data_IF_045582670542
#
_entry.id   IF_045582670542
#
_cell.length_a   1.000
_cell.length_b   1.000
_cell.length_c   1.000
_cell.angle_alpha   90.00
_cell.angle_beta   90.00
_cell.angle_gamma   90.00
#
_symmetry.space_group_name_H-M   'P 1'
#
loop_
_entity.id
_entity.type
_entity.pdbx_description
1 polymer ?
#
# COMPACT_ATOMS: atom_id res chain seq x y z
N UNK A 1 -16.28 -24.42 -9.41
CA UNK A 1 -16.10 -23.64 -7.97
C UNK A 1 -16.43 -21.84 -7.94
N UNK A 2 -17.36 -21.81 -7.29
CA UNK A 2 -17.65 -20.83 -7.08
C UNK A 2 -16.38 -19.21 -6.91
N UNK A 3 -16.75 -18.24 -7.67
CA UNK A 3 -15.46 -17.22 -7.02
C UNK A 3 -16.08 -16.14 -6.81
N UNK A 4 -15.86 -15.91 -5.86
CA UNK A 4 -16.37 -14.06 -5.73
C UNK A 4 -14.94 -13.04 -5.79
N UNK A 5 -15.47 -11.65 -5.20
CA UNK A 5 -14.60 -10.42 -5.46
C UNK A 5 -14.32 -9.12 -4.65
N UNK A 6 -13.27 -9.45 -4.02
CA UNK A 6 -12.94 -8.13 -3.16
C UNK A 6 -13.09 -6.83 -3.69
N UNK A 7 -14.21 -5.97 -3.68
CA UNK A 7 -15.01 -4.41 -4.04
C UNK A 7 -14.49 -3.36 -3.46
N UNK A 8 -13.31 -2.78 -3.67
CA UNK A 8 -13.13 -1.64 -2.58
C UNK A 8 -14.38 -0.26 -3.24
N UNK A 9 -14.51 -0.33 -4.53
CA UNK A 9 -15.03 0.78 -5.36
C UNK A 9 -14.07 1.40 -5.51
N UNK A 10 -12.77 0.99 -5.59
CA UNK A 10 -11.61 1.77 -6.51
C UNK A 10 -11.53 0.83 -8.15
N UNK A 11 -10.61 1.59 -8.66
CA UNK A 11 -10.62 1.22 -10.48
C UNK A 11 -10.33 -0.11 -10.30
N UNK A 12 -9.36 -0.51 -9.33
CA UNK A 12 -8.44 -2.01 -9.89
C UNK A 12 -9.47 -2.90 -9.40
N UNK A 13 -10.11 -3.08 -8.33
CA UNK A 13 -11.16 -3.79 -7.52
C UNK A 13 -12.56 -4.21 -8.48
N UNK A 14 -12.59 -2.88 -9.20
CA UNK A 14 -13.97 -2.37 -10.03
C UNK A 14 -13.78 -3.56 -11.28
N UNK A 15 -12.23 -3.29 -12.07
CA UNK A 15 -12.53 -3.77 -13.20
C UNK A 15 -11.73 -4.75 -13.10
N UNK A 16 -11.72 -5.66 -12.56
CA UNK A 16 -11.67 -7.34 -12.20
C UNK A 16 -12.61 -7.73 -12.12
N UNK A 17 -13.39 -7.52 -10.72
CA UNK A 17 -14.80 -8.04 -10.74
C UNK A 17 -15.82 -7.64 -12.16
N UNK A 18 -15.74 -6.12 -13.01
CA UNK A 18 -16.02 -6.21 -14.40
C UNK A 18 -15.72 -6.79 -15.24
N UNK A 19 -14.51 -6.97 -15.33
CA UNK A 19 -13.97 -8.35 -16.25
C UNK A 19 -14.40 -9.82 -16.26
N UNK A 20 -14.85 -10.63 -14.88
CA UNK A 20 -14.75 -11.44 -14.42
C UNK A 20 -16.72 -11.76 -14.89
N UNK A 21 -17.08 -10.72 -14.73
CA UNK A 21 -18.27 -10.91 -14.77
C UNK A 21 -19.19 -11.16 -16.77
N UNK A 22 -17.89 -10.07 -17.42
CA UNK A 22 -18.22 -10.54 -18.85
C UNK A 22 -17.53 -11.49 -19.30
N UNK A 23 -16.42 -12.10 -19.09
CA UNK A 23 -15.79 -13.31 -19.65
C UNK A 23 -16.37 -14.25 -19.34
N UNK A 24 -17.06 -14.50 -17.72
CA UNK A 24 -17.61 -15.69 -17.20
C UNK A 24 -19.20 -15.92 -17.79
N UNK A 25 -19.74 -14.61 -18.24
CA UNK A 25 -21.03 -14.81 -18.17
C UNK A 25 -22.04 -14.60 -17.14
N UNK A 26 -21.28 -15.27 -15.79
CA UNK A 26 -21.98 -15.68 -14.59
C UNK A 26 -21.95 -14.46 -13.56
N UNK A 27 -22.91 -13.99 -13.29
CA UNK A 27 -23.40 -13.21 -11.57
C UNK A 27 -21.90 -13.53 -10.67
N UNK A 28 -21.54 -12.84 -10.04
CA UNK A 28 -20.52 -12.50 -9.14
C UNK A 28 -20.99 -12.28 -8.16
N UNK A 29 -19.99 -12.92 -7.17
CA UNK A 29 -20.19 -12.56 -5.45
C UNK A 29 -19.69 -11.68 -5.11
N UNK A 30 -19.79 -10.12 -4.71
CA UNK A 30 -18.78 -9.02 -4.59
C UNK A 30 -18.95 -8.69 -2.94
N UNK A 31 -17.49 -8.62 -2.44
CA UNK A 31 -17.74 -8.21 -0.91
C UNK A 31 -16.83 -6.87 -0.30
N UNK A 32 -17.25 -6.58 0.16
CA UNK A 32 -17.21 -4.78 0.82
C UNK A 32 -16.80 -4.78 2.54
N UNK A 33 -16.01 -3.95 2.69
CA UNK A 33 -15.62 -3.35 3.96
C UNK A 33 -16.10 -2.15 3.98
N UNK A 34 -16.83 -1.68 5.40
CA UNK A 34 -16.76 -0.49 5.74
C UNK A 34 -16.85 -0.43 7.45
N UNK A 35 -17.16 0.97 7.48
CA UNK A 35 -16.93 1.11 9.33
C UNK A 35 -18.35 2.13 9.32
N UNK A 36 -18.98 1.90 10.69
CA UNK A 36 -20.26 2.37 11.12
C UNK A 36 -20.25 3.89 11.50
N UNK A 37 -19.27 4.03 12.58
CA UNK A 37 -18.96 5.70 13.01
C UNK A 37 -17.83 6.23 12.48
N UNK A 38 -17.00 5.95 11.37
CA UNK A 38 -16.10 6.65 10.98
C UNK A 38 -16.11 7.04 8.95
N UNK A 39 -17.13 7.39 8.38
CA UNK A 39 -17.70 7.79 6.78
C UNK A 39 -16.08 8.04 6.08
N UNK A 40 -15.28 8.70 7.21
CA UNK A 40 -14.46 8.49 6.45
C UNK A 40 -13.78 7.64 5.38
N UNK A 41 -13.60 6.49 6.01
CA UNK A 41 -13.36 5.34 6.00
C UNK A 41 -13.90 4.65 5.11
N UNK A 42 -15.32 4.58 5.16
CA UNK A 42 -16.15 3.99 4.57
C UNK A 42 -16.19 4.30 2.85
N UNK A 43 -15.74 2.89 2.28
CA UNK A 43 -15.89 3.07 0.77
C UNK A 43 -17.37 2.74 0.17
N UNK A 44 -18.26 2.09 0.70
CA UNK A 44 -19.19 1.02 0.53
C UNK A 44 -20.21 1.77 -0.52
N UNK A 45 -20.09 3.46 -1.12
CA UNK A 45 -21.36 3.61 -1.80
C UNK A 45 -20.62 4.01 -2.97
N UNK A 46 -19.13 3.69 -3.39
CA UNK A 46 -18.68 3.73 -4.27
C UNK A 46 -18.94 1.83 -5.21
N UNK A 47 -18.39 0.77 -4.08
CA UNK A 47 -18.40 -0.29 -4.34
C UNK A 47 -19.93 -1.01 -4.54
N UNK A 48 -21.18 -0.51 -4.08
CA UNK A 48 -22.53 -0.28 -4.31
C UNK A 48 -22.39 0.14 -5.75
N UNK A 49 -22.07 1.41 -6.45
CA UNK A 49 -22.32 1.72 -7.23
C UNK A 49 -21.40 0.99 -8.88
N UNK A 50 -20.69 -0.09 -8.43
CA UNK A 50 -20.02 -0.55 -8.93
C UNK A 50 -20.73 -2.22 -9.32
N UNK A 51 -20.66 -2.57 -7.91
CA UNK A 51 -22.07 -3.63 -8.22
C UNK A 51 -23.73 -3.75 -8.59
N UNK A 52 -23.91 -2.62 -8.69
CA UNK A 52 -25.25 -2.03 -9.29
C UNK A 52 -25.15 -2.09 -10.92
N UNK A 53 -23.85 -1.47 -11.32
CA UNK A 53 -23.81 -1.17 -12.87
C UNK A 53 -23.14 -3.03 -13.66
N UNK A 54 -22.37 -4.00 -12.65
CA UNK A 54 -22.04 -5.07 -12.93
C UNK A 54 -23.07 -6.23 -12.62
N UNK A 55 -24.29 -5.77 -12.29
CA UNK A 55 -25.23 -6.75 -11.52
C UNK A 55 -24.65 -7.67 -10.48
N UNK A 56 -23.58 -7.26 -9.88
CA UNK A 56 -23.27 -8.59 -9.06
C UNK A 56 -24.18 -8.79 -7.68
N UNK A 57 -24.21 -9.94 -7.12
CA UNK A 57 -24.47 -9.86 -5.47
C UNK A 57 -23.20 -9.37 -4.63
N UNK A 58 -23.69 -8.54 -4.07
CA UNK A 58 -23.09 -7.41 -3.24
C UNK A 58 -23.04 -7.82 -1.93
N UNK A 59 -22.32 -8.19 -1.13
CA UNK A 59 -21.96 -8.72 0.63
C UNK A 59 -21.54 -7.57 1.25
N UNK A 60 -22.09 -5.77 1.82
CA UNK A 60 -21.15 -5.07 2.53
C UNK A 60 -21.24 -5.57 3.96
N UNK A 61 -19.55 -5.72 4.86
CA UNK A 61 -19.10 -5.65 6.07
C UNK A 61 -19.13 -4.48 6.43
N UNK A 62 -19.99 -4.68 7.59
CA UNK A 62 -19.67 -3.09 8.37
C UNK A 62 -18.84 -3.34 10.03
N UNK A 63 -17.78 -2.88 9.94
CA UNK A 63 -17.06 -3.45 11.02
C UNK A 63 -17.24 -2.24 11.91
N UNK A 64 -17.83 -2.45 13.91
CA UNK A 64 -17.68 -1.37 14.42
C UNK A 64 -16.69 -1.72 15.32
N UNK A 65 -16.37 -0.49 16.26
CA UNK A 65 -14.76 -0.48 17.10
C UNK A 65 -14.94 -1.79 17.72
N UNK A 66 -15.75 -2.36 18.61
CA UNK A 66 -15.66 -3.52 19.44
C UNK A 66 -15.42 -4.85 18.47
N UNK A 67 -15.81 -4.97 17.30
CA UNK A 67 -15.89 -6.18 16.75
C UNK A 67 -14.02 -5.75 16.05
N UNK A 68 -13.93 -4.61 15.93
CA UNK A 68 -12.04 -4.43 15.24
C UNK A 68 -10.95 -5.14 16.17
N UNK A 69 -11.59 -4.62 17.75
CA UNK A 69 -10.99 -5.07 18.73
C UNK A 69 -10.37 -6.12 19.32
N UNK A 70 -11.69 -7.27 18.69
CA UNK A 70 -11.74 -8.52 18.93
C UNK A 70 -11.19 -9.01 18.22
N UNK A 71 -10.95 -8.88 16.78
CA UNK A 71 -9.85 -9.80 15.90
C UNK A 71 -8.87 -8.99 16.01
N UNK A 72 -8.01 -8.43 16.94
CA UNK A 72 -6.69 -7.74 16.98
C UNK A 72 -5.96 -8.55 16.98
N UNK A 73 -5.63 -9.10 18.21
CA UNK A 73 -4.81 -10.28 18.53
C UNK A 73 -5.06 -11.77 17.46
N UNK A 74 -5.94 -12.37 17.28
CA UNK A 74 -5.90 -13.25 15.91
C UNK A 74 -5.39 -12.74 14.83
N UNK A 75 -5.67 -11.59 14.32
CA UNK A 75 -4.50 -11.21 13.16
C UNK A 75 -3.58 -10.93 13.80
N UNK A 76 -3.13 -10.40 14.21
CA UNK A 76 -1.64 -10.61 14.81
C UNK A 76 -1.04 -12.16 14.58
N UNK A 77 -1.40 -13.17 15.14
CA UNK A 77 -0.95 -14.38 15.40
C UNK A 77 -0.79 -14.85 13.67
N UNK A 78 -2.23 -14.69 13.15
CA UNK A 78 -2.09 -15.21 11.70
C UNK A 78 -0.60 -14.69 11.14
N UNK A 79 -0.28 -12.96 11.14
CA UNK A 79 0.85 -12.18 10.23
C UNK A 79 2.51 -13.11 11.08
N UNK A 80 2.36 -13.65 11.69
CA UNK A 80 3.48 -13.97 12.42
C UNK A 80 4.80 -13.25 12.35
N UNK A 81 4.84 -12.56 11.81
CA UNK A 81 5.66 -11.39 11.74
C UNK A 81 5.45 -9.93 11.72
N UNK A 82 5.71 -8.94 12.60
CA UNK A 82 5.42 -7.33 12.63
C UNK A 82 5.15 -6.76 11.49
N UNK A 83 3.97 -6.18 11.65
CA UNK A 83 3.23 -6.04 10.10
C UNK A 83 2.67 -4.43 10.60
N UNK A 84 3.39 -3.35 10.04
CA UNK A 84 2.80 -2.16 10.27
C UNK A 84 1.43 -1.56 8.98
N UNK A 85 0.76 -2.44 8.50
CA UNK A 85 -0.29 -2.16 7.69
C UNK A 85 -2.05 -2.50 8.67
N UNK A 86 -2.49 -1.46 9.42
CA UNK A 86 -3.70 -1.81 10.16
C UNK A 86 -4.95 -2.26 9.01
N UNK A 87 -5.02 -2.11 7.39
CA UNK A 87 -5.99 -2.96 7.04
C UNK A 87 -5.84 -4.39 7.07
N UNK A 88 -4.73 -4.69 7.81
CA UNK A 88 -4.31 -6.45 8.17
C UNK A 88 -6.40 -6.53 8.96
N UNK A 89 -6.48 -5.82 9.93
CA UNK A 89 -7.73 -6.43 10.58
C UNK A 89 -8.86 -6.64 10.16
N UNK A 90 -9.58 -5.55 9.02
CA UNK A 90 -10.44 -5.69 8.43
C UNK A 90 -10.43 -6.79 7.34
N UNK A 91 -9.28 -6.98 6.78
CA UNK A 91 -9.51 -7.88 5.96
C UNK A 91 -9.35 -9.78 6.63
N UNK A 92 -8.93 -9.85 8.11
CA UNK A 92 -9.44 -10.78 8.36
C UNK A 92 -10.91 -11.02 8.40
N UNK A 93 -11.45 -10.13 9.18
CA UNK A 93 -13.32 -9.68 9.14
C UNK A 93 -13.73 -9.83 7.86
N UNK A 94 -13.00 -9.64 6.77
CA UNK A 94 -13.66 -9.76 5.18
C UNK A 94 -13.55 -11.18 5.13
N UNK A 95 -12.61 -11.84 4.76
CA UNK A 95 -12.20 -13.42 4.25
C UNK A 95 -12.67 -14.51 5.34
N UNK A 96 -13.09 -14.47 6.60
CA UNK A 96 -13.73 -14.94 7.32
C UNK A 96 -15.76 -14.86 6.96
N UNK A 97 -16.07 -13.37 6.65
CA UNK A 97 -17.34 -13.44 6.55
C UNK A 97 -17.41 -14.27 5.03
N UNK A 98 -16.38 -14.23 3.64
CA UNK A 98 -16.53 -14.77 3.12
C UNK A 98 -16.42 -16.12 2.83
N UNK A 99 -15.77 -16.65 3.72
CA UNK A 99 -15.69 -18.26 4.12
C UNK A 99 -16.87 -18.88 4.45
N UNK A 100 -17.49 -18.27 5.30
CA UNK A 100 -18.77 -18.36 6.37
C UNK A 100 -19.94 -19.08 5.16
N UNK A 101 -19.52 -18.26 3.86
CA UNK A 101 -20.71 -18.48 2.88
C UNK A 101 -20.50 -19.45 1.95
N UNK A 102 -19.06 -20.22 2.31
CA UNK A 102 -18.54 -21.70 1.45
C UNK A 102 -18.00 -20.98 0.22
N UNK A 103 -17.36 -19.89 -0.01
CA UNK A 103 -16.86 -19.20 -0.95
C UNK A 103 -15.41 -19.87 -0.44
N UNK A 104 -14.49 -20.38 -1.03
CA UNK A 104 -12.91 -20.76 -1.01
C UNK A 104 -12.16 -19.63 -2.03
N UNK A 105 -12.34 -19.40 -2.91
CA UNK A 105 -11.18 -18.20 -3.93
C UNK A 105 -12.53 -17.24 -3.89
N UNK A 106 -11.56 -15.64 -4.13
CA UNK A 106 -11.76 -14.52 -4.49
C UNK A 106 -10.58 -13.91 -4.78
N UNK A 107 -10.84 -12.88 -6.23
CA UNK A 107 -10.25 -11.80 -6.83
C UNK A 107 -9.77 -10.93 -5.99
N UNK A 108 -8.71 -10.70 -6.04
CA UNK A 108 -8.34 -9.10 -5.63
C UNK A 108 -7.66 -7.64 -6.94
N UNK A 109 -7.51 -6.59 -6.81
CA UNK A 109 -6.65 -6.43 -7.31
C UNK A 109 -5.59 -5.82 -7.45
N UNK A 110 -4.89 -6.31 -6.35
CA UNK A 110 -3.49 -5.99 -5.87
C UNK A 110 -2.92 -6.01 -6.88
N UNK A 111 -1.18 -5.24 -6.74
CA UNK A 111 -0.38 -5.45 -8.18
C UNK A 111 -0.74 -4.69 -9.11
N UNK A 112 -2.01 -3.48 -9.11
CA UNK A 112 -2.23 -2.92 -10.09
C UNK A 112 -1.68 -1.52 -10.10
N UNK A 113 -1.44 -1.05 -8.69
CA UNK A 113 -0.76 0.19 -8.77
C UNK A 113 0.91 -0.02 -9.04
N UNK A 114 1.44 -0.75 -9.07
CA UNK A 114 2.54 -1.07 -9.07
C UNK A 114 2.67 -1.19 -10.95
N UNK A 115 1.95 -2.02 -11.74
CA UNK A 115 2.41 -2.08 -13.12
C UNK A 115 1.75 -0.87 -13.86
N UNK A 116 0.79 0.18 -13.39
CA UNK A 116 0.29 0.99 -13.67
C UNK A 116 0.51 2.50 -13.21
N UNK A 117 1.29 2.91 -12.23
CA UNK A 117 1.56 4.11 -11.78
C UNK A 117 0.76 4.36 -11.17
N UNK A 118 0.16 3.90 -10.15
CA UNK A 118 -0.89 4.18 -9.12
C UNK A 118 -0.96 5.10 -7.96
N UNK A 119 0.49 5.11 -7.40
CA UNK A 119 0.73 5.96 -6.55
C UNK A 119 1.19 7.11 -6.73
N UNK A 120 0.54 8.29 -5.55
CA UNK A 120 1.06 9.35 -6.24
C UNK A 120 2.41 9.71 -6.20
N UNK A 121 3.22 9.37 -5.05
CA UNK A 121 4.64 8.98 -5.42
C UNK A 121 5.47 9.23 -6.57
N UNK A 122 5.09 7.87 -7.23
CA UNK A 122 5.68 7.86 -8.47
C UNK A 122 5.66 9.38 -9.16
N UNK A 123 4.91 10.18 -9.89
CA UNK A 123 4.79 11.32 -10.50
C UNK A 123 5.50 12.61 -9.66
N UNK A 124 5.98 12.35 -8.18
CA UNK A 124 6.66 13.14 -7.22
C UNK A 124 8.03 12.55 -7.62
N UNK A 125 8.28 11.17 -7.55
CA UNK A 125 9.65 10.83 -7.93
C UNK A 125 10.62 10.83 -9.30
N UNK A 126 9.12 11.47 -10.41
CA UNK A 126 9.46 11.47 -11.65
C UNK A 126 10.45 12.74 -11.62
N UNK A 127 10.00 14.13 -11.32
CA UNK A 127 10.09 15.51 -10.68
C UNK A 127 11.50 15.18 -10.57
N UNK A 128 12.21 14.24 -9.60
CA UNK A 128 13.26 14.78 -8.86
C UNK A 128 14.23 14.00 -9.89
N UNK A 129 13.77 12.27 -10.23
CA UNK A 129 14.59 11.99 -11.79
C UNK A 129 15.14 13.30 -13.01
N UNK A 130 13.70 13.98 -13.03
CA UNK A 130 14.29 15.29 -14.16
C UNK A 130 14.89 16.18 -13.18
N UNK A 131 14.78 16.57 -12.24
CA UNK A 131 15.79 17.35 -11.52
C UNK A 131 17.21 17.57 -11.72
N UNK A 132 17.59 16.15 -11.07
CA UNK A 132 18.73 15.51 -11.35
C UNK A 132 19.36 15.13 -12.60
N UNK A 133 18.76 15.01 -13.56
CA UNK A 133 19.60 15.09 -14.64
C UNK A 133 19.63 16.62 -15.24
N UNK A 134 19.11 17.46 -14.83
CA UNK A 134 19.28 18.64 -15.40
C UNK A 134 19.78 19.60 -14.47
N UNK A 135 20.72 19.25 -13.28
CA UNK A 135 21.59 19.62 -12.57
C UNK A 135 23.13 19.17 -13.50
N UNK A 136 23.90 20.60 -13.34
CA UNK A 136 25.24 20.32 -13.94
C UNK A 136 26.08 20.06 -12.73
N UNK A 137 27.45 19.62 -12.69
CA UNK A 137 28.22 19.66 -11.81
C UNK A 137 28.44 20.38 -10.89
N UNK A 138 28.59 21.45 -11.23
CA UNK A 138 28.45 23.00 -10.55
C UNK A 138 27.35 23.23 -9.66
N UNK A 139 26.55 23.22 -10.27
CA UNK A 139 25.00 23.27 -9.09
C UNK A 139 24.93 21.77 -8.47
N UNK A 140 25.35 20.68 -8.74
CA UNK A 140 25.11 19.53 -7.93
C UNK A 140 26.40 20.22 -6.47
N UNK A 141 27.48 20.40 -6.75
CA UNK A 141 28.79 20.95 -5.64
C UNK A 141 28.10 22.08 -4.89
N UNK A 142 26.89 22.79 -5.18
CA UNK A 142 26.29 24.11 -4.63
C UNK A 142 25.69 24.10 -3.65
N UNK A 143 24.54 23.02 -4.41
CA UNK A 143 23.63 22.00 -3.93
C UNK A 143 24.29 21.24 -2.38
N UNK A 144 25.40 20.25 -2.56
CA UNK A 144 26.04 19.55 -1.42
C UNK A 144 26.13 20.45 -0.23
N UNK A 145 27.00 21.54 -0.65
CA UNK A 145 27.20 22.63 0.11
C UNK A 145 25.96 23.24 1.02
N UNK A 146 24.61 23.30 0.48
CA UNK A 146 23.98 23.81 1.46
C UNK A 146 23.14 22.60 1.79
N UNK A 147 23.10 21.81 1.45
CA UNK A 147 22.28 20.60 1.86
C UNK A 147 23.33 20.07 3.48
N UNK A 148 24.75 20.37 3.01
CA UNK A 148 25.09 19.67 4.49
C UNK A 148 25.11 20.89 5.26
N UNK A 149 24.70 22.07 4.76
CA UNK A 149 24.77 23.50 5.83
C UNK A 149 22.97 23.20 6.79
N UNK A 150 22.29 22.62 6.28
CA UNK A 150 21.05 22.10 6.76
C UNK A 150 20.95 21.07 7.58
N UNK A 151 20.80 21.57 8.79
CA UNK A 151 19.98 20.43 9.95
C UNK A 151 19.01 19.49 9.75
N UNK A 152 18.26 20.05 8.89
CA UNK A 152 16.68 19.33 8.29
C UNK A 152 16.48 17.99 7.83
N UNK A 153 15.69 17.15 8.71
CA UNK A 153 15.48 15.73 8.11
C UNK A 153 14.39 15.54 8.10
N UNK A 154 14.07 16.16 7.40
CA UNK A 154 12.47 16.09 6.15
C UNK A 154 13.16 14.85 5.31
N UNK A 155 11.75 14.28 4.59
CA UNK A 155 12.05 13.52 3.41
C UNK A 155 12.50 13.94 2.41
N UNK A 156 12.09 15.16 2.05
CA UNK A 156 12.84 16.00 0.97
C UNK A 156 14.02 16.64 0.74
N UNK A 157 14.76 16.64 1.97
CA UNK A 157 16.14 16.94 2.40
C UNK A 157 16.98 15.61 2.19
N UNK A 158 16.19 14.16 2.40
CA UNK A 158 17.20 13.14 2.35
C UNK A 158 16.98 12.80 0.30
N UNK A 159 15.87 13.16 0.22
CA UNK A 159 15.96 12.88 -1.63
C UNK A 159 17.07 13.51 -2.20
N UNK A 160 17.34 15.40 -1.71
CA UNK A 160 18.08 16.00 -1.91
C UNK A 160 19.33 15.50 -2.07
N UNK A 161 19.55 14.76 -0.39
CA UNK A 161 20.92 14.41 -0.27
C UNK A 161 21.50 13.15 -1.42
N UNK A 162 20.25 12.47 -1.78
CA UNK A 162 20.10 11.17 -2.64
C UNK A 162 20.95 11.82 -3.99
N UNK A 163 20.16 12.98 -4.57
CA UNK A 163 20.34 13.63 -5.68
C UNK A 163 21.74 13.79 -6.01
N UNK A 164 22.48 14.74 -5.13
CA UNK A 164 23.52 15.51 -5.17
C UNK A 164 24.50 13.77 -5.11
N UNK A 165 24.56 12.90 -3.94
CA UNK A 165 25.33 11.93 -3.52
C UNK A 165 25.38 10.73 -5.04
N UNK A 166 24.54 10.64 -5.77
CA UNK A 166 24.21 9.82 -6.50
C UNK A 166 23.99 8.67 -5.85
N UNK A 167 22.96 8.54 -5.74
CA UNK A 167 22.46 7.90 -4.78
C UNK A 167 21.17 7.07 -5.37
N UNK A 168 20.45 5.82 -4.99
CA UNK A 168 19.23 5.65 -4.97
C UNK A 168 18.21 6.18 -4.78
N UNK A 169 17.23 7.57 -5.82
CA UNK A 169 16.99 8.06 -5.43
C UNK A 169 15.28 7.29 -4.80
N UNK A 170 14.97 6.19 -5.56
CA UNK A 170 14.08 5.90 -5.13
C UNK A 170 14.16 4.16 -4.37
N UNK A 171 14.05 3.90 -2.99
CA UNK A 171 14.10 2.63 -2.58
C UNK A 171 12.54 1.67 -2.72
N UNK A 172 11.48 2.24 -2.34
CA UNK A 172 10.06 1.75 -2.39
C UNK A 172 8.98 2.79 -1.57
N UNK A 173 8.26 2.65 -2.54
CA UNK A 173 6.91 3.38 -1.43
C UNK A 173 6.61 3.45 0.18
N UNK A 174 7.42 1.87 0.40
CA UNK A 174 7.33 1.42 2.08
C UNK A 174 8.32 2.16 2.69
N UNK A 175 9.08 3.23 1.82
CA UNK A 175 10.09 3.75 2.84
C UNK A 175 9.85 5.35 3.57
N UNK A 176 9.49 4.61 5.04
CA UNK A 176 8.65 5.48 5.56
C UNK A 176 9.55 6.51 6.51
N UNK A 177 10.51 5.75 6.57
CA UNK A 177 11.42 6.75 7.75
C UNK A 177 12.76 7.36 6.72
N UNK A 178 13.38 8.42 6.94
CA UNK A 178 14.68 8.97 6.18
C UNK A 178 16.19 7.87 7.08
N UNK A 179 16.67 8.03 6.68
CA UNK A 179 18.22 6.85 6.97
C UNK A 179 19.05 7.75 7.90
N UNK A 180 18.78 8.99 8.28
CA UNK A 180 18.73 9.53 10.01
C UNK A 180 17.75 8.99 10.85
N UNK A 181 16.68 9.37 10.33
CA UNK A 181 15.28 8.64 11.31
C UNK A 181 15.56 7.10 12.00
N UNK A 182 16.16 6.22 10.62
CA UNK A 182 16.37 5.10 11.07
C UNK A 182 17.43 5.23 12.34
N UNK A 183 18.17 5.46 11.88
CA UNK A 183 19.98 5.57 12.58
C UNK A 183 19.55 5.90 13.91
N UNK A 184 18.76 6.77 13.95
CA UNK A 184 18.50 7.23 15.71
C UNK A 184 17.94 6.23 16.20
N UNK A 185 16.62 5.85 15.14
CA UNK A 185 15.53 4.60 16.20
C UNK A 185 16.57 3.41 16.35
N UNK A 186 17.54 2.71 15.63
CA UNK A 186 17.66 1.15 15.99
C UNK A 186 19.30 1.45 16.35
N UNK A 187 19.19 0.79 16.57
CA UNK A 187 21.24 0.40 16.93
C UNK A 187 21.68 0.14 15.54
N UNK A 188 21.34 -1.24 15.14
CA UNK A 188 21.62 -1.68 13.71
C UNK A 188 20.35 -1.23 12.79
N UNK A 189 20.85 -0.29 11.57
CA UNK A 189 19.95 -0.85 10.91
C UNK A 189 20.27 -1.18 9.55
N UNK A 190 19.24 -2.44 9.33
CA UNK A 190 19.59 -3.06 8.09
C UNK A 190 19.62 -2.24 6.89
N UNK A 191 21.03 -2.21 5.97
CA UNK A 191 20.95 -1.99 5.01
C UNK A 191 20.84 -3.13 3.84
N UNK A 192 19.89 -2.45 3.15
CA UNK A 192 18.72 -2.79 2.14
C UNK A 192 20.33 -2.24 0.86
N UNK A 193 20.82 -3.82 0.36
CA UNK A 193 21.53 -3.16 -0.79
C UNK A 193 20.36 -3.39 -2.35
N UNK A 194 19.63 -2.03 -2.35
CA UNK A 194 18.98 -1.90 -3.40
C UNK A 194 20.39 -2.58 -4.67
N UNK A 195 19.89 -3.08 -5.84
CA UNK A 195 20.66 -2.82 -6.76
C UNK A 195 20.52 -2.07 -7.64
N UNK A 196 21.74 -1.69 -8.33
CA UNK A 196 21.69 0.02 -8.67
C UNK A 196 20.89 0.06 -9.38
N UNK A 197 20.08 1.19 -9.49
CA UNK A 197 18.57 1.26 -11.04
C UNK A 197 19.82 1.80 -12.12
N UNK A 198 20.21 1.06 -12.81
CA UNK A 198 20.77 1.22 -14.31
C UNK A 198 19.50 1.69 -15.23
N UNK A 199 18.13 1.58 -14.78
CA UNK A 199 17.19 1.43 -16.01
C UNK A 199 16.32 2.74 -15.77
N UNK A 200 14.93 2.67 -16.85
CA UNK A 200 14.48 3.79 -17.06
C UNK A 200 13.77 4.06 -15.30
N UNK A 201 13.69 5.19 -15.44
CA UNK A 201 13.18 5.77 -13.37
C UNK A 201 11.70 4.71 -13.10
N UNK A 202 10.56 4.91 -14.13
CA UNK A 202 9.34 4.17 -14.10
C UNK A 202 9.27 2.86 -13.87
N UNK A 203 10.40 2.20 -14.59
CA UNK A 203 10.44 0.84 -14.40
C UNK A 203 11.02 0.40 -13.07
N UNK A 204 11.95 1.17 -12.97
CA UNK A 204 12.80 0.86 -11.86
C UNK A 204 11.75 1.25 -10.32
N UNK A 205 10.80 1.88 -10.40
CA UNK A 205 9.65 2.24 -9.36
C UNK A 205 8.88 1.29 -9.30
N UNK A 206 8.17 0.67 -10.89
CA UNK A 206 7.60 -0.39 -11.03
C UNK A 206 8.53 -1.78 -10.28
N UNK A 207 9.48 -2.09 -10.96
CA UNK A 207 10.39 -3.06 -9.94
C UNK A 207 10.55 -3.10 -8.48
N UNK A 208 10.70 -2.12 -7.79
CA UNK A 208 11.36 -2.22 -6.77
C UNK A 208 10.18 -2.84 -6.06
N UNK A 209 8.75 -1.66 -6.58
CA UNK A 209 7.64 -1.65 -5.40
C UNK A 209 7.08 -3.24 -5.81
N UNK A 210 7.24 -3.87 -6.88
CA UNK A 210 6.53 -5.51 -6.95
C UNK A 210 7.49 -6.16 -6.20
N UNK A 211 8.89 -6.11 -5.98
CA UNK A 211 9.64 -7.49 -5.10
C UNK A 211 9.57 -6.64 -3.59
N UNK A 212 9.54 -5.33 -2.86
CA UNK A 212 9.80 -5.25 -2.03
C UNK A 212 8.12 -5.03 -1.23
N UNK A 213 7.80 -3.71 -1.69
CA UNK A 213 6.45 -3.23 -1.15
C UNK A 213 5.08 -3.92 -1.41
N UNK A 214 4.86 -4.69 -2.70
CA UNK A 214 4.08 -5.92 -2.98
C UNK A 214 4.48 -7.14 -2.62
N UNK A 215 5.51 -7.43 -2.63
CA UNK A 215 6.00 -8.66 -2.67
C UNK A 215 5.58 -9.29 -0.64
N UNK A 216 6.82 -8.60 -0.26
CA UNK A 216 6.87 -8.68 1.40
C UNK A 216 5.83 -7.81 2.37
N UNK A 217 4.79 -6.82 1.77
CA UNK A 217 4.71 -6.33 2.60
C UNK A 217 2.83 -7.10 2.20
N UNK A 218 2.62 -6.10 1.28
CA UNK A 218 0.92 -6.72 0.61
C UNK A 218 0.76 -8.01 0.87
N UNK A 219 1.16 -8.61 -0.26
CA UNK A 219 0.92 -9.95 -0.60
C UNK A 219 1.02 -10.83 0.64
N UNK A 220 2.27 -10.67 1.53
CA UNK A 220 2.93 -11.59 2.73
C UNK A 220 1.45 -11.33 3.54
N UNK A 221 1.07 -10.14 3.86
CA UNK A 221 -0.20 -10.10 4.58
C UNK A 221 -1.29 -10.65 4.21
N UNK A 222 -1.65 -10.68 2.74
CA UNK A 222 -2.81 -10.88 1.98
C UNK A 222 -2.81 -12.55 2.43
N UNK A 223 -1.81 -13.19 1.85
CA UNK A 223 -1.82 -14.59 1.99
C UNK A 223 -2.30 -15.42 3.36
N UNK A 224 -1.28 -14.78 4.23
CA UNK A 224 -1.46 -15.20 5.63
C UNK A 224 -2.63 -15.20 6.38
N UNK A 225 -3.51 -13.49 5.95
CA UNK A 225 -4.70 -13.88 6.32
C UNK A 225 -5.61 -14.61 6.51
N UNK A 226 -5.85 -13.99 4.59
CA UNK A 226 -6.49 -14.52 3.76
C UNK A 226 -6.72 -16.69 3.80
N UNK A 227 -5.10 -16.87 3.93
CA UNK A 227 -5.59 -18.37 4.20
C UNK A 227 -5.35 -18.95 5.79
N UNK A 228 -4.91 -18.65 7.26
CA UNK A 228 -5.62 -18.39 7.75
C UNK A 228 -7.15 -18.59 8.38
N UNK A 229 -8.07 -17.89 7.24
CA UNK A 229 -9.64 -18.19 6.86
C UNK A 229 -9.82 -19.02 6.18
N UNK A 230 -9.20 -19.66 5.57
CA UNK A 230 -8.94 -21.09 4.49
C UNK A 230 -9.58 -20.46 2.80
N UNK A 231 -9.31 -18.77 2.75
CA UNK A 231 -9.81 -18.65 1.70
C UNK A 231 -8.09 -18.68 0.73
N UNK A 232 -8.15 -18.67 -0.65
CA UNK A 232 -7.44 -18.35 -1.84
C UNK A 232 -7.77 -16.82 -2.32
N UNK A 233 -6.50 -15.89 -2.15
CA UNK A 233 -7.02 -14.65 -2.88
C UNK A 233 -6.14 -15.19 -3.95
N UNK A 234 -6.47 -14.69 -5.34
CA UNK A 234 -6.06 -14.60 -6.64
C UNK A 234 -5.67 -13.31 -7.01
N UNK A 235 -4.57 -12.34 -8.11
CA UNK A 235 -4.56 -11.36 -8.25
C UNK A 235 -4.15 -11.30 -9.80
N UNK A 236 -5.19 -10.80 -10.37
CA UNK A 236 -5.06 -11.20 -12.04
C UNK A 236 -3.99 -9.96 -12.24
N UNK A 237 -3.70 -8.99 -11.77
CA UNK A 237 -3.30 -8.24 -12.53
C UNK A 237 -1.37 -8.37 -11.81
N UNK A 238 -1.50 -9.16 -11.69
CA UNK A 238 0.20 -10.29 -10.81
C UNK A 238 -0.23 -10.98 -12.28
N UNK A 239 -0.69 -11.51 -13.18
CA UNK A 239 -0.03 -12.55 -14.44
C UNK A 239 1.09 -12.20 -14.61
N UNK A 240 1.74 -13.25 -14.96
CA UNK A 240 3.52 -13.35 -15.58
C UNK A 240 2.97 -12.71 -16.81
N UNK A 241 2.55 -12.99 -17.82
CA UNK A 241 2.53 -12.30 -19.28
C UNK A 241 1.93 -10.94 -18.86
N UNK A 242 1.38 -10.30 -18.52
CA UNK A 242 0.50 -9.27 -17.99
C UNK A 242 1.82 -8.04 -17.32
N UNK A 243 2.73 -8.65 -16.25
CA UNK A 243 3.63 -7.96 -15.93
C UNK A 243 4.30 -7.67 -17.26
N UNK A 244 5.35 -8.69 -17.60
CA UNK A 244 6.11 -8.65 -18.72
C UNK A 244 5.55 -7.70 -19.31
N UNK A 245 4.67 -7.83 -20.28
CA UNK A 245 4.02 -6.97 -21.42
C UNK A 245 4.18 -5.21 -20.44
N UNK A 246 3.48 -5.13 -19.39
CA UNK A 246 3.67 -3.44 -19.44
C UNK A 246 5.27 -3.31 -18.68
N UNK A 247 6.15 -4.29 -18.60
CA UNK A 247 7.57 -3.80 -19.05
C UNK A 247 8.02 -3.32 -20.03
N UNK A 248 7.50 -4.52 -20.97
CA UNK A 248 7.73 -3.77 -22.03
C UNK A 248 7.56 -2.61 -22.88
N UNK A 249 5.96 -2.27 -22.41
CA UNK A 249 5.72 -0.92 -22.88
C UNK A 249 6.06 0.21 -22.61
N UNK A 250 6.60 1.24 -23.40
CA UNK A 250 7.76 2.42 -22.97
C UNK A 250 6.96 2.90 -22.35
N UNK A 251 7.85 3.97 -21.23
CA UNK A 251 7.66 4.47 -20.33
C UNK A 251 6.79 5.93 -20.64
N UNK A 252 7.36 6.55 -21.46
CA UNK A 252 6.58 7.74 -21.88
C UNK A 252 4.83 7.21 -22.29
N UNK A 253 4.35 6.23 -22.21
CA UNK A 253 3.00 5.43 -22.84
C UNK A 253 2.10 4.95 -21.20
N UNK A 254 3.09 4.56 -20.58
CA UNK A 254 2.80 4.21 -18.99
C UNK A 254 2.30 5.86 -18.44
N UNK A 255 3.19 6.74 -18.56
CA UNK A 255 3.05 8.08 -17.54
C UNK A 255 2.19 9.27 -18.67
N UNK A 256 1.14 9.14 -18.22
CA UNK A 256 -0.27 10.18 -18.50
C UNK A 256 -0.03 11.57 -17.57
N UNK A 257 -1.21 12.10 -18.10
CA UNK A 257 -1.49 13.35 -16.98
C UNK A 257 -2.47 12.94 -15.40
N UNK A 258 -3.06 11.56 -15.61
CA UNK A 258 -3.03 11.19 -13.97
C UNK A 258 -2.40 9.53 -13.65
N UNK A 259 -2.57 9.55 -12.60
CA UNK A 259 -2.23 8.39 -11.98
C UNK A 259 -3.05 7.03 -12.95
N UNK A 260 -2.67 5.90 -12.53
CA UNK A 260 -3.12 5.06 -14.08
C UNK A 260 -3.96 5.07 -15.29
N UNK A 261 -2.98 5.66 -16.04
CA UNK A 261 -4.03 6.53 -17.18
C UNK A 261 -4.19 5.26 -18.42
N UNK A 262 -3.56 4.32 -18.58
CA UNK A 262 -3.43 3.46 -19.05
C UNK A 262 -4.70 2.48 -18.64
N UNK A 263 -5.00 2.57 -17.47
CA UNK A 263 -6.01 1.42 -16.46
C UNK A 263 -7.05 2.19 -16.76
N UNK A 264 -7.01 3.59 -16.72
CA UNK A 264 -8.45 4.34 -17.03
C UNK A 264 -8.90 4.14 -18.45
N UNK A 265 -7.83 4.42 -19.14
CA UNK A 265 -8.32 4.37 -20.44
C UNK A 265 -9.31 3.00 -20.81
N UNK A 266 -8.58 1.58 -20.57
CA UNK A 266 -8.85 0.10 -20.27
C UNK A 266 -10.13 0.43 -19.63
N UNK A 267 -10.47 0.67 -18.71
CA UNK A 267 -11.37 0.87 -17.65
C UNK A 267 -12.91 0.97 -17.81
N UNK A 268 -12.15 2.41 -18.70
CA UNK A 268 -13.63 3.22 -19.01
C UNK A 268 -14.60 2.75 -20.30
N UNK A 269 -14.73 1.71 -20.66
CA UNK A 269 -14.91 0.43 -21.09
C UNK A 269 -16.01 -0.69 -20.52
N UNK A 270 -15.94 -0.29 -19.04
CA UNK A 270 -16.08 -1.70 -18.51
C UNK A 270 -16.99 -1.38 -16.67
N UNK A 271 -16.51 -0.18 -16.18
CA UNK A 271 -17.14 0.64 -15.20
C UNK A 271 -17.14 2.18 -15.50
N UNK A 272 -18.22 2.33 -14.55
CA UNK A 272 -18.67 4.04 -14.49
C UNK A 272 -17.67 5.31 -14.08
N UNK A 273 -17.90 6.04 -15.10
CA UNK A 273 -16.44 7.05 -15.37
C UNK A 273 -17.01 7.98 -13.62
N UNK A 274 -17.77 7.89 -12.48
CA UNK A 274 -17.75 8.40 -11.00
C UNK A 274 -16.64 7.21 -10.53
N UNK A 275 -16.36 6.10 -11.01
CA UNK A 275 -15.27 4.97 -10.25
C UNK A 275 -13.74 5.36 -10.72
N UNK A 276 -14.00 5.52 -12.51
CA UNK A 276 -12.55 6.40 -12.81
C UNK A 276 -12.24 7.42 -12.31
N UNK A 277 -13.09 8.48 -12.44
CA UNK A 277 -12.16 9.78 -12.13
C UNK A 277 -12.53 10.17 -10.52
N UNK A 278 -12.20 8.87 -10.10
CA UNK A 278 -12.82 9.04 -7.93
C UNK A 278 -10.71 9.31 -7.59
N UNK A 279 -10.61 10.30 -6.62
CA UNK A 279 -9.68 9.87 -6.01
C UNK A 279 -9.01 9.05 -5.53
N UNK A 280 -8.46 8.61 -5.70
CA UNK A 280 -7.34 7.53 -5.44
C UNK A 280 -7.90 7.16 -3.44
N UNK A 281 -8.25 6.35 -3.11
CA UNK A 281 -8.18 6.08 -1.42
C UNK A 281 -7.42 4.77 -1.17
N UNK A 282 -6.41 4.46 -0.63
CA UNK A 282 -5.83 3.27 0.03
C UNK A 282 -6.94 2.34 1.23
N UNK A 283 -6.37 1.39 0.92
CA UNK A 283 -7.96 0.43 1.88
C UNK A 283 -7.23 0.65 3.50
N UNK A 284 -7.25 1.66 4.14
CA UNK A 284 -7.25 2.20 5.20
C UNK A 284 -8.03 1.72 6.54
N UNK A 285 -7.73 1.81 8.08
CA UNK A 285 -9.45 1.64 8.81
C UNK A 285 -8.87 2.79 9.60
N UNK A 286 -9.80 2.91 10.43
CA UNK A 286 -9.92 3.63 11.68
C UNK A 286 -9.15 3.15 12.97
N UNK A 287 -7.64 2.57 12.97
CA UNK A 287 -6.76 2.19 13.60
C UNK A 287 -6.25 2.91 14.63
N UNK A 288 -6.21 4.33 14.11
CA UNK A 288 -5.91 4.82 15.19
C UNK A 288 -6.75 5.89 15.88
N UNK A 289 -7.89 5.96 15.26
CA UNK A 289 -8.88 6.34 16.33
C UNK A 289 -9.53 5.49 17.17
N UNK A 290 -9.71 4.01 17.15
CA UNK A 290 -10.02 3.25 17.60
C UNK A 290 -8.97 2.51 18.81
N UNK A 291 -7.48 2.58 18.64
CA UNK A 291 -6.69 1.65 19.18
C UNK A 291 -6.07 2.81 19.95
N UNK A 292 -6.04 4.10 19.43
CA UNK A 292 -4.74 5.28 20.06
C UNK A 292 -5.83 5.39 21.59
N UNK A 293 -6.38 4.89 21.73
CA UNK A 293 -7.27 5.71 23.15
C UNK A 293 -7.37 4.45 23.94
N UNK A 294 -7.36 3.39 23.97
CA UNK A 294 -7.37 1.80 24.73
C UNK A 294 -5.73 1.35 24.37
N UNK A 295 -5.00 1.07 23.71
CA UNK A 295 -3.49 0.71 23.63
C UNK A 295 -2.30 1.45 23.76
N UNK A 296 -2.58 2.71 23.77
CA UNK A 296 -1.72 3.31 23.27
C UNK A 296 -0.36 3.23 24.54
N UNK A 297 -0.52 3.18 25.62
CA UNK A 297 0.10 2.84 26.74
C UNK A 297 0.58 1.16 26.63
N UNK A 298 -0.30 0.52 26.77
CA UNK A 298 -0.07 -1.24 26.41
C UNK A 298 1.15 -1.35 25.25
N UNK A 299 0.87 -0.54 24.36
CA UNK A 299 1.78 -0.71 22.73
C UNK A 299 3.70 -0.30 23.57
N UNK A 300 3.35 0.75 24.23
CA UNK A 300 4.53 1.83 24.71
C UNK A 300 5.25 0.45 25.42
N UNK A 301 4.75 -0.09 26.43
CA UNK A 301 5.01 -1.01 27.29
C UNK A 301 5.57 -2.32 26.69
N UNK A 302 4.64 -2.52 25.43
CA UNK A 302 5.46 -3.69 25.12
C UNK A 302 6.57 -3.68 24.32
N UNK A 303 6.48 -2.36 23.94
CA UNK A 303 7.92 -1.28 22.91
C UNK A 303 9.17 -1.45 23.67
N UNK A 304 9.06 -1.02 24.96
CA UNK A 304 9.97 -0.88 26.05
C UNK A 304 10.39 -2.17 26.52
N UNK A 305 9.45 -3.67 26.58
CA UNK A 305 9.91 -4.77 27.02
C UNK A 305 10.40 -5.70 26.43
N UNK A 306 10.27 -5.51 25.00
CA UNK A 306 10.82 -6.29 23.87
C UNK A 306 12.15 -5.58 23.00
N UNK A 307 12.08 -3.95 23.30
CA UNK A 307 13.69 -3.80 23.46
C UNK A 307 14.96 -3.84 24.79
N UNK A 308 13.91 -4.27 25.80
CA UNK A 308 15.20 -4.78 27.25
C UNK A 308 15.55 -6.13 26.73
N UNK A 309 14.70 -7.30 25.85
CA UNK A 309 14.97 -8.24 25.93
C UNK A 309 15.87 -8.36 24.61
N UNK A 310 15.82 -7.19 23.67
CA UNK A 310 16.25 -7.73 22.35
C UNK A 310 17.34 -6.83 21.94
N UNK A 311 17.61 -5.46 22.43
CA UNK A 311 18.67 -4.35 22.53
C UNK A 311 18.40 -3.64 20.75
N UNK A 312 17.64 -3.46 20.55
CA UNK A 312 16.92 -3.23 18.96
C UNK A 312 17.15 -2.09 19.00
N UNK A 313 16.52 -0.80 19.76
CA UNK A 313 15.87 0.53 19.75
C UNK A 313 17.52 1.29 20.41
N UNK A 314 17.85 2.23 19.93
CA UNK A 314 18.77 3.23 20.88
C UNK A 314 18.02 3.99 21.90
N UNK A 315 17.73 3.27 22.91
CA UNK A 315 17.31 4.41 24.30
C UNK A 315 15.89 4.50 24.03
N UNK A 316 14.64 3.47 23.72
CA UNK A 316 13.34 3.89 23.80
C UNK A 316 13.00 4.34 25.28
N UNK A 317 12.92 5.86 25.65
CA UNK A 317 12.46 6.28 26.65
C UNK A 317 10.85 6.49 26.13
N UNK A 318 9.77 6.25 26.56
CA UNK A 318 8.31 6.28 26.48
C UNK A 318 7.88 8.00 25.70
N UNK A 319 8.99 8.66 25.88
CA UNK A 319 8.88 9.60 26.27
C UNK A 319 9.28 10.11 24.37
N UNK A 320 10.46 9.56 24.08
CA UNK A 320 10.91 9.42 22.37
C UNK A 320 10.40 8.87 21.42
N UNK A 321 9.55 7.54 21.92
CA UNK A 321 8.56 7.18 20.78
C UNK A 321 7.09 7.62 20.97
N UNK A 322 6.86 8.89 22.12
CA UNK A 322 5.77 9.63 21.92
C UNK A 322 5.94 10.81 20.17
N UNK A 323 7.09 11.45 21.13
CA UNK A 323 7.93 12.64 20.06
C UNK A 323 8.19 11.59 18.83
N UNK A 324 8.30 11.07 18.01
CA UNK A 324 8.80 10.21 16.82
C UNK A 324 7.27 9.68 16.04
N UNK A 325 6.28 9.47 16.68
CA UNK A 325 4.99 9.21 16.63
C UNK A 325 4.11 10.81 16.25
N UNK A 326 4.76 11.99 16.96
CA UNK A 326 3.90 13.16 16.89
C UNK A 326 4.53 13.96 15.39
N UNK A 327 6.06 13.25 15.17
CA UNK A 327 6.47 13.92 13.99
C UNK A 327 6.12 13.20 12.69
N UNK A 328 5.52 12.76 12.68
CA UNK A 328 5.14 12.11 11.54
C UNK A 328 3.79 11.83 10.82
N UNK A 329 3.26 12.78 11.68
CA UNK A 329 1.71 13.31 11.29
C UNK A 329 2.19 14.40 10.55
#
# INVERSE_FOLDING_TARGET
MEVASLLSGGIDSSLISALYTKISGKKINTFSVGYDEYKNYCELDFAQITATHINSNHNPVVINQKEYINHFEQTLDMLEEPHGDSAAIPLNILTKEIHKVGIKTVLSGEGSDEIFLGYDNYAKFLKYYEFEKSLSNEQNLFLNDIIGALQNNTKESEYLRRIVKKQNLYNSFGEIYTDIQRKRLFKKVPTFKSETAKQDPVDWMSYIDLKIWLGEALLSKVDRISMGNSLEVRTPFLDFNLVNYMFSVESGIKVGDTNKYLLKKIASKYIPETIINRTKKGFNSPFNEWLNKEYKDKVLDVIVEVNNQTNLFNAPTKSRIRSVSESVK
#
